data_IF_235516420579
#
_entry.id   IF_235516420579
#
_cell.length_a   1.000
_cell.length_b   1.000
_cell.length_c   1.000
_cell.angle_alpha   90.00
_cell.angle_beta   90.00
_cell.angle_gamma   90.00
#
_symmetry.space_group_name_H-M   'P 1'
#
loop_
_entity.id
_entity.type
_entity.pdbx_description
1 polymer ?
#
# COMPACT_ATOMS: atom_id res chain seq x y z
N UNK A 1 -9.01 -83.33 18.45
CA UNK A 1 -10.16 -82.26 19.11
C UNK A 1 -9.27 -81.68 19.92
N UNK A 2 -9.12 -80.34 19.58
CA UNK A 2 -8.19 -79.08 20.68
C UNK A 2 -7.03 -79.08 20.30
N UNK A 3 -6.19 -78.30 20.84
CA UNK A 3 -6.29 -76.92 20.74
C UNK A 3 -4.65 -76.24 19.95
N UNK A 4 -3.94 -75.62 18.96
CA UNK A 4 -2.91 -74.74 18.42
C UNK A 4 -2.95 -74.12 19.52
N UNK A 5 -1.71 -73.66 20.49
CA UNK A 5 -1.48 -72.98 20.93
C UNK A 5 0.11 -72.01 20.16
N UNK A 6 -0.04 -70.86 19.19
CA UNK A 6 1.19 -70.46 18.78
C UNK A 6 1.19 -69.29 19.50
N UNK A 7 2.56 -69.12 19.78
CA UNK A 7 3.36 -67.61 20.75
C UNK A 7 3.17 -66.38 20.00
N UNK A 8 3.01 -65.83 21.21
CA UNK A 8 3.34 -64.27 21.32
C UNK A 8 4.32 -63.70 21.01
N UNK A 9 4.17 -63.38 19.51
CA UNK A 9 5.19 -62.58 19.13
C UNK A 9 4.65 -60.90 19.37
N UNK A 10 5.58 -59.98 19.83
CA UNK A 10 5.38 -59.09 20.08
C UNK A 10 5.31 -58.33 19.09
N UNK A 11 4.23 -57.84 18.32
CA UNK A 11 4.35 -56.73 17.20
C UNK A 11 5.05 -55.37 17.81
N UNK A 12 6.00 -55.04 17.35
CA UNK A 12 6.64 -53.29 17.61
C UNK A 12 5.67 -52.98 16.44
N UNK A 13 4.65 -52.35 16.58
CA UNK A 13 3.49 -51.03 15.66
C UNK A 13 4.57 -50.04 15.53
N UNK A 14 5.43 -50.23 14.48
CA UNK A 14 5.94 -48.94 13.76
C UNK A 14 4.90 -48.23 13.57
N UNK A 15 4.55 -47.26 14.21
CA UNK A 15 3.64 -45.36 14.04
C UNK A 15 4.50 -45.16 13.69
N UNK A 16 4.23 -44.98 11.62
CA UNK A 16 4.66 -44.40 10.77
C UNK A 16 4.19 -42.99 11.35
N UNK A 17 4.90 -42.05 12.24
CA UNK A 17 4.76 -40.61 11.75
C UNK A 17 4.89 -39.99 10.48
N UNK A 18 4.14 -39.79 9.79
CA UNK A 18 3.66 -39.31 8.77
C UNK A 18 4.18 -37.54 9.02
N UNK A 19 5.34 -37.51 8.78
CA UNK A 19 5.69 -35.75 8.66
C UNK A 19 5.36 -35.28 7.29
N UNK A 20 3.93 -34.21 8.10
CA UNK A 20 3.31 -33.85 7.23
C UNK A 20 4.45 -32.74 7.05
N UNK A 21 4.67 -32.35 5.84
CA UNK A 21 5.82 -31.47 5.72
C UNK A 21 4.66 -30.25 5.22
N UNK A 22 4.09 -29.71 6.14
CA UNK A 22 3.82 -28.39 6.11
C UNK A 22 4.64 -27.32 5.95
N UNK A 23 4.97 -27.14 4.51
CA UNK A 23 5.40 -25.67 3.83
C UNK A 23 4.68 -24.87 4.61
N UNK A 24 5.39 -23.61 5.60
CA UNK A 24 5.11 -22.39 6.06
C UNK A 24 5.00 -21.52 5.17
N UNK A 25 4.08 -21.76 4.38
CA UNK A 25 3.61 -20.90 3.11
C UNK A 25 3.76 -19.01 3.16
N UNK A 26 4.17 -18.44 4.84
CA UNK A 26 3.59 -17.43 4.94
C UNK A 26 5.09 -16.05 5.25
N UNK A 27 5.88 -16.83 5.17
CA UNK A 27 7.41 -16.34 5.53
C UNK A 27 8.33 -15.34 4.67
N UNK A 28 7.50 -15.10 3.01
CA UNK A 28 8.29 -14.06 2.32
C UNK A 28 6.97 -13.65 1.46
N UNK A 29 7.13 -12.54 0.86
CA UNK A 29 6.43 -11.89 0.08
C UNK A 29 6.83 -12.49 -1.38
N UNK A 30 6.07 -13.55 -2.19
CA UNK A 30 6.18 -13.85 -3.48
C UNK A 30 6.29 -12.47 -4.23
N UNK A 31 7.56 -13.02 -5.65
CA UNK A 31 7.75 -12.23 -6.60
C UNK A 31 5.88 -11.36 -7.08
N UNK A 32 5.46 -12.31 -7.53
CA UNK A 32 4.12 -12.27 -7.50
C UNK A 32 3.29 -11.09 -7.03
N UNK A 33 3.51 -10.75 -6.17
CA UNK A 33 3.07 -9.12 -5.11
C UNK A 33 3.72 -8.73 -5.22
N UNK A 34 5.15 -8.73 -5.08
CA UNK A 34 5.77 -7.36 -5.07
C UNK A 34 5.68 -6.00 -6.23
N UNK A 35 5.80 -5.00 -5.74
CA UNK A 35 5.37 -3.76 -6.26
C UNK A 35 6.18 -2.68 -6.13
N UNK A 36 6.49 -2.14 -7.32
CA UNK A 36 7.80 -0.99 -7.51
C UNK A 36 7.46 0.16 -6.09
N UNK A 37 8.29 1.21 -6.19
CA UNK A 37 8.24 1.96 -5.05
C UNK A 37 9.43 1.70 -3.64
N UNK A 38 8.96 2.69 -3.17
CA UNK A 38 10.20 2.16 -1.48
C UNK A 38 9.88 1.45 -1.12
N UNK A 39 11.01 0.68 -0.98
CA UNK A 39 11.12 -0.86 -0.52
C UNK A 39 11.23 -0.83 1.31
N UNK A 40 10.75 -1.87 1.85
CA UNK A 40 10.68 -1.99 3.50
C UNK A 40 12.13 -1.98 3.58
N UNK A 41 12.51 -1.12 4.21
CA UNK A 41 14.37 -0.77 5.19
C UNK A 41 14.59 0.06 4.47
N UNK A 42 14.41 1.09 3.58
CA UNK A 42 14.70 2.13 2.51
C UNK A 42 14.44 3.39 3.34
N UNK A 43 13.24 3.30 3.50
CA UNK A 43 12.63 4.44 4.47
C UNK A 43 12.09 4.40 5.92
N UNK A 44 12.91 4.74 7.06
CA UNK A 44 12.23 4.43 8.06
C UNK A 44 12.41 5.68 9.09
N UNK A 45 11.84 5.30 10.45
CA UNK A 45 11.55 6.44 11.49
C UNK A 45 10.48 6.99 11.12
N UNK A 46 9.07 6.68 11.06
CA UNK A 46 7.80 6.98 11.22
C UNK A 46 7.48 7.33 12.02
N UNK A 47 6.97 8.90 12.08
CA UNK A 47 6.76 9.47 13.62
C UNK A 47 5.03 8.80 14.11
N UNK A 48 4.99 8.47 15.01
CA UNK A 48 3.13 7.87 14.98
C UNK A 48 2.98 9.34 15.42
N UNK A 49 1.15 9.06 14.69
CA UNK A 49 0.37 10.82 14.89
C UNK A 49 0.43 11.16 16.38
N UNK A 50 0.41 10.57 16.86
CA UNK A 50 0.31 11.14 19.06
C UNK A 50 1.85 12.72 19.25
N UNK A 51 2.90 12.56 17.77
CA UNK A 51 3.75 13.29 18.25
C UNK A 51 3.24 14.22 17.59
N UNK A 52 2.33 14.44 15.98
CA UNK A 52 1.89 15.80 15.56
C UNK A 52 1.21 16.36 16.11
N UNK A 53 -0.03 15.29 17.07
CA UNK A 53 -0.92 15.80 17.43
C UNK A 53 -0.97 16.89 18.78
N UNK A 54 0.32 16.97 19.09
CA UNK A 54 0.57 17.79 20.10
C UNK A 54 0.81 19.20 19.60
N UNK A 55 0.79 19.49 18.43
CA UNK A 55 0.94 20.93 18.03
C UNK A 55 -0.50 20.94 16.45
N UNK A 56 -0.54 20.17 16.02
CA UNK A 56 -1.83 19.83 14.65
C UNK A 56 -3.02 19.31 15.42
N UNK A 57 -3.65 19.79 17.08
CA UNK A 57 -4.84 18.97 17.56
C UNK A 57 -5.02 19.79 18.24
N UNK A 58 -6.33 19.87 19.02
CA UNK A 58 -6.79 20.33 20.16
C UNK A 58 -6.87 21.80 19.91
N UNK A 59 -7.08 22.40 19.19
CA UNK A 59 -6.99 23.95 18.99
C UNK A 59 -8.69 24.43 18.32
N UNK A 60 -9.06 23.62 17.35
CA UNK A 60 -10.34 23.53 16.49
C UNK A 60 -10.51 22.39 15.56
N UNK A 61 -11.87 21.91 16.50
CA UNK A 61 -12.17 20.66 15.55
C UNK A 61 -12.73 20.70 14.27
N UNK A 62 -13.15 22.14 13.70
CA UNK A 62 -13.71 21.70 12.58
C UNK A 62 -12.55 21.80 11.53
N UNK A 63 -11.43 22.28 11.73
CA UNK A 63 -10.08 22.61 11.42
C UNK A 63 -9.14 21.76 11.48
N UNK A 64 -9.00 21.33 12.45
CA UNK A 64 -7.71 20.87 12.97
C UNK A 64 -7.13 19.33 12.55
N UNK A 65 -6.49 18.96 11.69
CA UNK A 65 -5.51 18.20 11.07
C UNK A 65 -6.04 16.71 12.15
N UNK A 66 -5.52 16.86 13.10
CA UNK A 66 -5.65 15.45 14.13
C UNK A 66 -7.11 15.30 14.90
N UNK A 67 -8.10 15.70 14.21
CA UNK A 67 -9.37 15.49 14.84
C UNK A 67 -9.85 14.93 13.78
N UNK A 68 -9.58 15.56 12.47
CA UNK A 68 -10.54 15.10 10.97
C UNK A 68 -9.78 13.80 10.37
N UNK A 69 -8.58 13.76 10.82
CA UNK A 69 -8.01 12.65 10.60
C UNK A 69 -8.49 11.20 11.43
N UNK A 70 -8.97 11.41 12.52
CA UNK A 70 -9.33 10.71 13.20
C UNK A 70 -10.59 10.33 13.28
N UNK A 71 -10.97 11.13 12.83
CA UNK A 71 -12.52 10.76 12.13
C UNK A 71 -12.61 10.08 10.69
N UNK A 72 -11.52 10.57 9.80
CA UNK A 72 -11.60 9.77 8.79
C UNK A 72 -11.19 8.19 8.52
N UNK A 73 -11.68 7.60 7.12
CA UNK A 73 -11.05 6.01 6.70
C UNK A 73 -9.68 5.78 6.97
N UNK A 74 -8.66 6.97 7.08
CA UNK A 74 -7.08 6.69 6.55
C UNK A 74 -6.71 6.05 8.32
N UNK A 75 -7.54 7.06 9.45
CA UNK A 75 -6.89 6.76 10.82
C UNK A 75 -7.58 5.04 10.93
N UNK A 76 -8.72 4.51 10.42
CA UNK A 76 -9.13 3.31 10.61
C UNK A 76 -9.42 2.27 9.84
N UNK A 77 -7.56 2.66 8.81
CA UNK A 77 -7.75 1.81 7.30
C UNK A 77 -7.05 0.08 7.85
N UNK A 78 -6.53 0.00 9.26
CA UNK A 78 -6.04 -1.20 10.00
C UNK A 78 -7.64 -1.81 11.16
N UNK A 79 -8.11 -0.74 11.44
CA UNK A 79 -9.31 -1.24 12.39
C UNK A 79 -10.53 -1.84 12.04
N UNK A 80 -10.36 -1.81 10.61
CA UNK A 80 -11.94 -2.19 10.24
C UNK A 80 -11.47 -4.18 10.50
N UNK A 81 -12.54 -4.57 10.92
CA UNK A 81 -13.01 -6.38 11.10
C UNK A 81 -13.16 -6.73 9.09
N UNK A 82 -13.97 -5.90 8.44
CA UNK A 82 -13.78 -6.39 7.31
C UNK A 82 -12.88 -6.14 6.72
N UNK A 83 -12.20 -5.55 6.71
CA UNK A 83 -10.66 -5.39 5.86
C UNK A 83 -9.72 -6.78 6.42
N UNK A 84 -10.14 -6.74 7.73
CA UNK A 84 -9.01 -8.26 8.22
C UNK A 84 -9.63 -9.87 7.85
N UNK A 85 -10.82 -9.32 7.45
CA UNK A 85 -11.58 -10.82 7.06
C UNK A 85 -11.05 -10.76 5.50
N UNK A 86 -10.81 -9.84 4.10
CA UNK A 86 -10.72 -9.93 3.32
C UNK A 86 -9.31 -10.36 3.22
N UNK A 87 -8.25 -9.63 4.24
CA UNK A 87 -7.18 -10.16 3.71
C UNK A 87 -6.93 -11.54 4.34
N UNK A 88 -7.22 -12.15 5.38
CA UNK A 88 -7.42 -13.50 5.45
C UNK A 88 -7.96 -14.76 4.20
N UNK A 89 -9.25 -14.25 3.60
CA UNK A 89 -9.65 -14.42 2.12
C UNK A 89 -8.15 -14.60 1.05
N UNK A 90 -7.62 -13.13 0.99
CA UNK A 90 -6.33 -13.20 0.29
C UNK A 90 -5.41 -13.97 0.65
N UNK A 91 -5.04 -14.09 1.24
CA UNK A 91 -3.96 -14.70 1.98
C UNK A 91 -4.18 -16.78 1.69
N UNK A 92 -5.60 -16.90 2.05
CA UNK A 92 -6.09 -18.36 1.52
C UNK A 92 -6.16 -18.31 0.16
N UNK A 93 -6.47 -17.46 -0.57
CA UNK A 93 -6.53 -17.27 -2.01
C UNK A 93 -4.95 -17.33 -2.95
N UNK A 94 -4.13 -16.57 -2.30
CA UNK A 94 -3.24 -16.84 -2.75
C UNK A 94 -1.64 -16.38 -1.61
N UNK A 95 -1.47 -17.29 -1.01
CA UNK A 95 -0.32 -17.13 0.04
C UNK A 95 0.62 -15.86 -0.22
N UNK A 96 0.43 -15.24 0.86
CA UNK A 96 1.84 -13.70 0.85
C UNK A 96 0.56 -12.26 -0.08
N UNK A 97 -0.25 -12.67 -0.43
CA UNK A 97 -1.40 -11.74 -1.46
C UNK A 97 -1.40 -10.32 0.22
N UNK A 98 -1.76 -10.19 0.95
CA UNK A 98 -2.00 -9.50 2.53
C UNK A 98 -0.77 -8.56 2.36
N UNK A 99 0.22 -9.18 1.47
CA UNK A 99 1.52 -7.80 2.03
C UNK A 99 1.14 -6.67 1.38
N UNK A 100 0.55 -6.57 -0.62
CA UNK A 100 -0.09 -5.56 -0.88
C UNK A 100 -1.19 -5.15 -0.37
N UNK A 101 -2.16 -5.45 0.97
CA UNK A 101 -3.14 -4.87 1.53
C UNK A 101 -2.40 -4.25 2.91
N UNK A 102 -1.82 -4.81 3.67
CA UNK A 102 -0.80 -3.86 4.19
C UNK A 102 0.14 -2.94 3.63
N UNK A 103 0.67 -3.02 2.55
CA UNK A 103 0.88 -1.46 1.93
C UNK A 103 0.38 -0.36 1.81
N UNK A 104 -1.19 -0.78 1.59
CA UNK A 104 -1.98 0.62 1.67
C UNK A 104 -2.56 0.95 2.83
N UNK A 105 -3.05 0.01 3.95
CA UNK A 105 -3.49 -0.04 4.98
C UNK A 105 -2.74 0.49 6.21
N UNK A 106 -1.30 0.34 6.42
CA UNK A 106 -0.71 0.20 7.18
C UNK A 106 0.89 0.73 6.63
N UNK A 107 0.86 1.58 5.49
CA UNK A 107 2.41 1.44 4.85
C UNK A 107 3.30 2.28 5.53
N UNK A 108 3.67 2.76 7.10
CA UNK A 108 4.45 2.82 7.61
C UNK A 108 4.78 1.20 8.19
N UNK A 109 4.15 0.82 8.69
CA UNK A 109 4.68 -0.33 9.23
C UNK A 109 5.16 -1.25 8.29
N UNK A 110 4.24 -1.51 6.79
CA UNK A 110 5.14 -1.69 5.66
C UNK A 110 6.23 -1.61 5.48
N UNK A 111 6.55 -0.29 5.53
CA UNK A 111 8.01 0.39 4.49
C UNK A 111 8.78 -0.03 6.14
N UNK A 112 8.52 -0.79 7.60
CA UNK A 112 9.73 -0.91 8.24
C UNK A 112 9.36 -2.26 8.77
N UNK A 113 8.78 -2.73 7.63
CA UNK A 113 9.62 -4.37 7.49
C UNK A 113 8.10 -5.30 8.61
N UNK A 114 7.56 -4.72 8.85
CA UNK A 114 6.78 -5.05 9.90
C UNK A 114 4.94 -6.17 8.73
N UNK A 115 5.27 -6.14 7.76
CA UNK A 115 4.51 -6.94 6.57
C UNK A 115 4.60 -8.38 6.70
N UNK A 116 5.58 -8.45 7.33
CA UNK A 116 6.36 -10.29 7.29
C UNK A 116 6.26 -10.98 8.75
N UNK A 117 4.78 -11.50 9.30
CA UNK A 117 4.29 -12.57 8.04
C UNK A 117 3.28 -11.18 7.59
N UNK A 118 2.81 -11.67 6.58
CA UNK A 118 1.84 -10.92 5.41
C UNK A 118 0.40 -11.17 5.88
N UNK A 119 -0.18 -11.87 6.87
CA UNK A 119 -1.37 -11.97 7.43
C UNK A 119 -1.74 -11.02 9.24
N UNK A 120 -0.53 -9.72 9.14
CA UNK A 120 -0.59 -8.91 9.83
C UNK A 120 -0.12 -9.14 11.18
N UNK A 121 0.36 -10.19 11.69
CA UNK A 121 0.75 -10.44 12.96
C UNK A 121 1.96 -10.13 13.36
N UNK A 122 2.96 -9.25 12.52
CA UNK A 122 4.16 -8.64 12.93
C UNK A 122 3.22 -7.05 13.67
N UNK A 123 1.95 -6.22 13.12
CA UNK A 123 1.58 -5.18 13.77
C UNK A 123 2.16 -4.95 14.47
N UNK A 124 2.45 -4.20 15.56
CA UNK A 124 2.88 -3.22 16.56
C UNK A 124 1.13 -2.72 17.00
N UNK A 125 1.05 -2.68 18.58
CA UNK A 125 -0.15 -1.44 18.98
C UNK A 125 0.11 -0.09 18.30
N UNK A 126 0.97 0.72 17.84
CA UNK A 126 0.99 1.38 16.93
C UNK A 126 0.34 1.58 15.76
N UNK A 127 0.71 0.29 15.04
CA UNK A 127 0.57 0.42 13.90
C UNK A 127 -1.33 0.22 13.00
N UNK A 128 -2.16 0.10 14.46
CA UNK A 128 -3.55 0.35 14.42
C UNK A 128 -3.93 1.91 14.22
N UNK A 129 -3.29 2.68 14.03
CA UNK A 129 -3.34 3.94 13.26
C UNK A 129 -3.95 3.96 11.98
N UNK A 130 -3.32 3.03 11.31
CA UNK A 130 -3.55 2.82 10.05
C UNK A 130 -2.68 3.48 9.00
N UNK A 131 -2.95 4.82 7.97
CA UNK A 131 -2.34 5.73 7.37
C UNK A 131 -2.18 6.80 8.58
N UNK A 132 -0.64 6.63 9.11
CA UNK A 132 -0.40 7.87 9.78
C UNK A 132 -0.51 9.06 9.01
N UNK A 133 0.19 10.12 9.64
CA UNK A 133 0.69 11.97 9.30
C UNK A 133 1.41 11.51 8.48
N UNK A 134 2.71 10.77 8.59
CA UNK A 134 3.96 10.62 8.34
C UNK A 134 4.18 10.00 7.37
N UNK A 135 3.63 9.11 6.61
CA UNK A 135 3.31 8.28 5.41
C UNK A 135 2.90 9.68 4.37
N UNK A 136 1.95 10.30 4.74
CA UNK A 136 1.54 11.18 3.74
C UNK A 136 2.81 12.17 3.37
N UNK A 137 2.91 12.69 4.93
CA UNK A 137 3.43 13.63 4.65
C UNK A 137 5.53 13.51 4.61
N UNK A 138 5.80 12.17 4.26
CA UNK A 138 7.08 11.70 3.71
C UNK A 138 6.48 10.88 1.27
N UNK A 139 5.68 11.15 1.55
CA UNK A 139 5.10 10.66 0.31
C UNK A 139 5.54 11.76 -0.91
N UNK A 140 6.17 11.38 -1.69
CA UNK A 140 6.78 12.14 -3.04
C UNK A 140 6.40 11.59 -4.23
N UNK A 141 6.35 12.57 -5.38
CA UNK A 141 6.05 11.94 -6.66
C UNK A 141 6.88 11.20 -7.34
N UNK A 142 7.21 9.75 -7.62
CA UNK A 142 7.60 8.81 -7.86
C UNK A 142 8.57 9.51 -9.49
N UNK A 143 8.39 10.13 -9.78
CA UNK A 143 8.70 10.61 -11.23
C UNK A 143 10.51 11.47 -10.52
N UNK A 144 10.35 11.85 -9.58
CA UNK A 144 11.43 12.97 -9.53
C UNK A 144 11.70 13.90 -9.55
N UNK A 145 10.20 14.53 -10.55
CA UNK A 145 10.18 15.97 -10.73
C UNK A 145 10.37 16.77 -9.86
N UNK A 146 10.22 16.79 -8.62
CA UNK A 146 10.11 17.63 -7.51
C UNK A 146 11.08 17.49 -6.33
N UNK A 147 10.94 16.04 -5.72
CA UNK A 147 11.76 15.61 -4.78
C UNK A 147 12.45 14.22 -4.85
N UNK A 148 13.53 14.30 -4.64
CA UNK A 148 14.38 13.04 -4.93
C UNK A 148 13.41 11.74 -4.41
N UNK A 149 12.70 10.64 -4.61
CA UNK A 149 12.65 9.28 -3.64
C UNK A 149 13.30 8.74 -3.26
N UNK A 150 13.11 7.70 -2.56
CA UNK A 150 14.48 6.36 -2.08
C UNK A 150 13.68 5.52 -2.91
N UNK A 151 14.02 4.56 -4.12
CA UNK A 151 13.80 3.55 -5.02
C UNK A 151 14.63 3.36 -5.48
N UNK A 152 15.07 2.02 -5.91
CA UNK A 152 16.28 1.43 -6.12
C UNK A 152 15.87 0.01 -7.30
N UNK A 153 16.71 0.06 -8.33
CA UNK A 153 16.35 -1.83 -9.18
C UNK A 153 16.53 -2.11 -8.47
N UNK A 154 15.06 -3.40 -8.79
CA UNK A 154 14.02 -3.29 -9.65
C UNK A 154 13.11 -2.79 -9.77
N UNK A 155 12.87 -1.93 -8.56
CA UNK A 155 11.68 -1.15 -8.09
C UNK A 155 11.39 0.75 -8.53
N UNK A 156 11.41 0.71 -9.35
CA UNK A 156 11.52 2.21 -9.92
C UNK A 156 10.16 2.51 -10.37
N UNK A 157 9.34 2.82 -9.48
CA UNK A 157 7.87 3.25 -9.81
C UNK A 157 7.39 4.41 -10.82
N UNK A 158 8.37 4.32 -11.90
CA UNK A 158 8.49 5.18 -13.19
C UNK A 158 8.78 4.69 -14.34
N UNK A 159 8.62 5.06 -15.38
CA UNK A 159 9.07 4.51 -16.73
C UNK A 159 10.44 4.90 -17.02
N UNK A 160 11.33 4.08 -18.42
CA UNK A 160 12.13 5.41 -18.59
C UNK A 160 12.68 6.17 -19.16
N UNK A 161 11.00 6.82 -19.96
CA UNK A 161 11.36 7.76 -20.34
C UNK A 161 11.66 8.77 -19.87
N UNK A 162 11.96 10.22 -20.98
CA UNK A 162 12.67 11.63 -20.58
C UNK A 162 11.91 12.51 -20.63
N UNK A 163 11.32 13.42 -19.97
CA UNK A 163 11.46 13.03 -18.89
C UNK A 163 10.23 11.64 -18.35
N UNK A 164 10.96 10.89 -16.91
CA UNK A 164 9.91 10.23 -16.24
C UNK A 164 8.61 10.28 -16.45
N UNK A 165 7.75 9.48 -16.21
CA UNK A 165 6.51 9.41 -15.87
C UNK A 165 5.79 8.49 -14.84
N UNK A 166 5.57 8.95 -13.45
CA UNK A 166 5.43 7.95 -12.11
C UNK A 166 4.31 7.11 -12.35
N UNK A 167 4.37 5.89 -11.81
CA UNK A 167 3.58 5.03 -11.29
C UNK A 167 2.43 5.17 -10.76
N UNK A 168 0.95 5.85 -10.93
CA UNK A 168 0.30 6.29 -9.64
C UNK A 168 -0.61 5.37 -10.10
N UNK A 169 -0.68 4.50 -8.34
CA UNK A 169 -1.60 3.39 -8.67
C UNK A 169 -0.74 1.85 -7.93
N UNK A 170 -2.17 1.08 -7.22
CA UNK A 170 -1.51 -0.38 -6.71
C UNK A 170 -0.50 0.12 -5.61
N UNK A 171 -0.53 0.95 -4.78
CA UNK A 171 0.10 1.08 -3.42
C UNK A 171 1.93 1.71 -3.85
N UNK A 172 2.39 2.23 -5.20
CA UNK A 172 3.76 2.29 -5.42
C UNK A 172 3.93 3.78 -5.51
N UNK A 173 4.24 3.83 -3.61
CA UNK A 173 4.45 4.97 -3.19
C UNK A 173 5.72 5.27 -3.25
N UNK A 174 5.87 6.71 -3.20
CA UNK A 174 7.98 6.74 -3.44
C UNK A 174 8.11 7.72 -2.03
N UNK A 175 8.84 7.60 -1.30
CA UNK A 175 9.33 7.84 0.24
C UNK A 175 9.95 8.86 0.39
N UNK A 176 10.04 10.10 0.79
CA UNK A 176 11.53 11.02 1.26
C UNK A 176 12.35 10.28 2.35
N UNK A 177 13.58 10.13 2.29
CA UNK A 177 14.09 9.88 3.32
C UNK A 177 14.57 11.05 4.18
N UNK A 178 14.39 12.06 3.89
CA UNK A 178 15.17 13.31 4.71
C UNK A 178 13.96 13.66 5.58
N UNK A 179 14.24 14.41 6.58
CA UNK A 179 13.24 14.78 8.17
C UNK A 179 12.43 15.80 7.97
N UNK A 180 12.12 16.63 6.80
CA UNK A 180 11.65 17.19 6.63
C UNK A 180 9.95 16.80 6.45
N UNK A 181 8.71 17.82 6.46
CA UNK A 181 7.39 17.17 5.91
C UNK A 181 7.54 17.71 5.08
N UNK A 182 6.72 17.25 3.88
CA UNK A 182 6.14 17.76 2.59
C UNK A 182 4.82 18.15 2.60
N UNK A 183 4.69 19.07 1.87
CA UNK A 183 3.03 19.46 2.42
C UNK A 183 3.00 20.82 0.80
N UNK A 184 1.52 20.91 1.10
CA UNK A 184 0.84 21.78 -0.28
C UNK A 184 1.75 23.12 -0.52
N UNK A 185 2.19 23.77 0.89
CA UNK A 185 2.11 25.25 0.62
C UNK A 185 3.37 25.51 1.31
N UNK A 186 3.63 26.85 0.30
CA UNK A 186 5.30 27.03 0.89
C UNK A 186 5.45 28.00 1.79
N UNK A 187 4.47 28.55 2.25
CA UNK A 187 4.04 29.56 3.60
C UNK A 187 3.56 29.01 4.67
N UNK A 188 3.55 27.31 5.07
CA UNK A 188 3.50 26.95 6.21
C UNK A 188 3.92 27.45 6.96
N UNK A 189 3.28 27.82 9.09
CA UNK A 189 3.93 28.64 9.95
C UNK A 189 4.00 26.81 10.73
N UNK A 190 4.92 26.32 10.10
CA UNK A 190 5.45 24.81 10.71
C UNK A 190 6.22 25.32 12.19
N UNK A 191 5.91 24.72 12.53
CA UNK A 191 7.28 24.13 13.93
C UNK A 191 8.40 23.25 13.81
N UNK A 192 8.33 22.72 12.77
CA UNK A 192 9.62 21.77 12.39
C UNK A 192 9.67 22.30 10.97
N UNK A 193 10.89 21.73 10.12
CA UNK A 193 11.07 21.98 9.26
C UNK A 193 10.03 21.21 7.70
N UNK A 194 9.56 21.94 6.86
CA UNK A 194 9.12 21.32 5.82
C UNK A 194 9.55 21.73 4.40
N UNK A 195 8.91 21.23 3.56
CA UNK A 195 9.30 21.35 2.18
C UNK A 195 7.88 21.16 1.52
N UNK A 196 7.54 22.35 0.34
CA UNK A 196 6.66 22.56 -0.34
C UNK A 196 6.66 21.52 -1.67
N UNK A 197 5.09 20.92 -1.83
CA UNK A 197 5.22 19.76 -2.74
C UNK A 197 4.01 19.94 -3.50
N UNK A 198 3.94 19.97 -4.86
CA UNK A 198 2.80 19.84 -5.63
C UNK A 198 2.03 18.51 -5.75
N UNK A 199 2.97 17.46 -5.46
CA UNK A 199 2.22 16.21 -5.80
C UNK A 199 1.43 16.29 -4.70
N UNK A 200 1.23 16.42 -3.77
CA UNK A 200 0.03 16.88 -2.60
C UNK A 200 -1.26 17.65 -2.86
N UNK A 201 -0.77 18.26 -4.07
CA UNK A 201 -1.89 18.98 -4.74
C UNK A 201 -2.78 18.54 -5.89
N UNK A 202 -2.05 17.05 -6.29
CA UNK A 202 -2.45 16.01 -7.63
C UNK A 202 -3.60 15.14 -6.63
N UNK A 203 -4.15 14.76 -7.62
CA UNK A 203 -5.41 13.19 -7.53
C UNK A 203 -4.37 12.04 -7.93
N UNK A 204 -3.33 12.40 -8.34
CA UNK A 204 -2.28 11.11 -8.58
C UNK A 204 -1.44 10.82 -6.99
N UNK A 205 -1.54 11.75 -5.83
CA UNK A 205 -1.34 11.69 -4.64
C UNK A 205 -2.30 10.30 -3.96
N UNK A 206 -3.15 10.40 -3.95
CA UNK A 206 -4.49 9.91 -3.30
C UNK A 206 -4.45 8.59 -4.48
N UNK A 207 -4.52 8.45 -6.18
CA UNK A 207 -4.45 7.20 -6.44
C UNK A 207 -3.67 6.67 -5.93
N UNK A 208 -2.18 6.48 -5.91
CA UNK A 208 -1.39 5.93 -5.54
C UNK A 208 -1.92 4.55 -4.55
N UNK A 209 -2.62 5.31 -3.68
CA UNK A 209 -3.17 4.19 -2.52
C UNK A 209 -4.50 3.76 -3.06
N UNK A 210 -5.60 4.69 -4.08
CA UNK A 210 -7.17 4.24 -4.53
C UNK A 210 -7.06 3.57 -5.76
N UNK A 211 -5.87 4.04 -6.62
CA UNK A 211 -6.18 3.71 -7.84
C UNK A 211 -5.51 1.99 -7.98
N UNK A 212 -5.86 1.09 -7.43
CA UNK A 212 -6.16 -0.21 -7.31
C UNK A 212 -5.81 -1.21 -8.73
N UNK A 213 -4.57 -1.97 -8.83
CA UNK A 213 -4.18 -2.83 -9.46
C UNK A 213 -3.80 -4.00 -8.66
N UNK A 214 -3.89 -5.52 -9.07
CA UNK A 214 -3.83 -6.22 -9.01
C UNK A 214 -2.84 -7.11 -9.57
N UNK A 215 -1.42 -7.10 -8.83
CA UNK A 215 0.13 -7.92 -9.65
C UNK A 215 -0.34 -9.10 -9.67
N UNK A 216 -0.49 -9.61 -9.19
CA UNK A 216 -1.13 -11.13 -9.14
C UNK A 216 -1.55 -11.41 -10.68
N UNK A 217 -3.15 -11.19 -10.25
CA UNK A 217 -4.15 -10.87 -11.67
C UNK A 217 -3.11 -10.13 -12.74
N UNK A 218 -2.52 -9.14 -12.79
CA UNK A 218 -1.86 -8.87 -13.77
C UNK A 218 -0.63 -9.14 -14.06
N UNK A 219 -0.18 -10.22 -13.40
CA UNK A 219 0.94 -11.22 -14.09
C UNK A 219 0.40 -12.41 -14.78
N UNK A 220 -0.19 -13.50 -14.01
CA UNK A 220 -1.07 -14.39 -13.99
C UNK A 220 -2.32 -14.75 -14.50
N UNK A 221 -3.44 -13.84 -14.89
CA UNK A 221 -4.09 -14.08 -15.40
C UNK A 221 -4.37 -14.55 -17.04
N UNK A 222 -5.42 -14.62 -16.99
CA UNK A 222 -5.68 -14.16 -18.73
C UNK A 222 -5.84 -13.13 -19.54
N UNK A 223 -4.87 -12.44 -20.48
CA UNK A 223 -5.05 -11.28 -20.75
C UNK A 223 -4.79 -10.00 -19.71
N UNK A 224 -3.51 -10.77 -18.67
CA UNK A 224 -3.33 -9.59 -17.60
C UNK A 224 -4.26 -9.06 -16.39
N UNK A 225 -5.64 -9.65 -16.87
CA UNK A 225 -6.71 -8.99 -16.31
C UNK A 225 -6.67 -7.08 -16.68
N UNK A 226 -6.51 -7.27 -18.17
CA UNK A 226 -7.00 -5.79 -19.01
C UNK A 226 -8.26 -5.96 -19.38
N UNK A 227 -7.99 -4.77 -19.86
CA UNK A 227 -9.52 -4.30 -20.38
C UNK A 227 -9.44 -4.71 -22.27
N UNK A 228 -10.15 -5.32 -23.05
CA UNK A 228 -10.29 -5.15 -24.39
C UNK A 228 -9.23 -4.26 -24.98
N UNK A 229 -9.73 -2.85 -24.95
CA UNK A 229 -9.17 -1.57 -25.17
C UNK A 229 -7.93 -1.14 -24.68
N UNK A 230 -7.62 -1.75 -23.74
CA UNK A 230 -6.03 -1.59 -23.35
C UNK A 230 -4.78 -1.64 -24.10
N UNK A 231 -3.61 -0.96 -23.83
CA UNK A 231 -2.57 -0.89 -24.02
C UNK A 231 -1.92 -3.06 -23.94
N UNK A 232 -1.03 -2.77 -24.91
CA UNK A 232 -0.18 -4.48 -24.36
C UNK A 232 0.10 -4.65 -23.05
N UNK A 233 -0.01 -5.32 -22.20
CA UNK A 233 0.69 -5.46 -20.92
C UNK A 233 1.89 -6.24 -21.19
N UNK A 234 3.23 -6.56 -20.68
CA UNK A 234 4.28 -6.85 -20.28
C UNK A 234 4.14 -7.74 -18.98
N UNK A 235 3.89 -9.10 -19.74
CA UNK A 235 3.55 -9.80 -18.00
C UNK A 235 4.77 -11.07 -18.20
N UNK A 236 4.90 -11.65 -17.21
CA UNK A 236 6.12 -12.80 -17.07
C UNK A 236 4.80 -13.93 -17.21
N UNK A 237 3.43 -14.11 -16.45
CA UNK A 237 3.02 -15.22 -16.88
C UNK A 237 3.26 -16.95 -16.18
N UNK A 238 5.12 -16.30 -15.15
CA UNK A 238 5.18 -17.23 -14.33
C UNK A 238 5.41 -17.04 -12.98
N UNK A 239 4.37 -18.31 -12.14
CA UNK A 239 4.45 -17.88 -10.96
C UNK A 239 5.90 -18.14 -10.13
N UNK A 240 6.19 -17.17 -9.18
CA UNK A 240 7.21 -17.67 -9.02
C UNK A 240 8.50 -17.12 -9.41
N UNK A 241 8.75 -16.39 -10.62
CA UNK A 241 9.24 -15.81 -11.48
C UNK A 241 10.34 -14.76 -11.02
N UNK A 242 11.27 -14.33 -11.77
CA UNK A 242 11.83 -13.15 -11.64
C UNK A 242 10.90 -11.68 -11.42
N UNK A 243 11.43 -10.95 -10.52
CA UNK A 243 10.57 -9.74 -9.91
C UNK A 243 10.56 -8.75 -11.34
N UNK A 244 11.61 -8.57 -11.74
CA UNK A 244 11.53 -8.10 -12.76
C UNK A 244 10.84 -8.24 -14.24
N UNK A 245 10.72 -9.51 -14.48
CA UNK A 245 9.70 -9.61 -15.35
C UNK A 245 8.27 -9.28 -15.16
N UNK A 246 7.48 -9.21 -14.11
CA UNK A 246 6.62 -9.45 -13.70
C UNK A 246 5.58 -7.69 -14.36
N UNK A 247 4.70 -7.96 -14.62
CA UNK A 247 2.82 -7.31 -14.92
C UNK A 247 3.63 -5.95 -14.34
N UNK A 248 3.62 -6.17 -13.02
CA UNK A 248 3.74 -4.48 -11.82
C UNK A 248 5.55 -3.55 -12.14
N UNK A 249 5.98 -4.37 -12.13
CA UNK A 249 7.55 -3.77 -13.00
C UNK A 249 7.84 -3.19 -14.39
N UNK A 250 7.09 -3.13 -15.14
CA UNK A 250 6.83 -3.12 -16.42
C UNK A 250 5.60 -2.23 -17.27
N UNK A 251 4.87 -1.85 -16.41
CA UNK A 251 3.36 -1.27 -16.79
C UNK A 251 3.01 -0.11 -15.72
N UNK A 252 2.10 1.02 -16.41
CA UNK A 252 1.29 1.17 -15.80
C UNK A 252 0.38 1.13 -15.10
N UNK A 253 0.20 1.16 -13.65
CA UNK A 253 -0.87 0.18 -12.59
C UNK A 253 -2.36 0.36 -13.32
N UNK A 254 -2.69 1.22 -14.33
CA UNK A 254 -4.07 1.23 -15.10
C UNK A 254 -4.04 0.00 -16.17
N UNK A 255 -3.14 -0.06 -16.36
CA UNK A 255 -2.93 -1.12 -17.91
C UNK A 255 -3.57 -2.82 -17.43
N UNK A 256 -2.56 -3.11 -16.28
CA UNK A 256 -2.98 -4.54 -15.53
C UNK A 256 -4.14 -4.40 -14.55
N UNK A 257 -4.24 -5.80 -14.08
CA UNK A 257 -4.81 -6.29 -13.21
C UNK A 257 -5.99 -5.93 -12.48
N UNK A 258 -6.64 -5.00 -13.36
CA UNK A 258 -7.67 -4.03 -13.32
C UNK A 258 -8.96 -4.37 -12.39
N UNK A 259 -8.74 -3.60 -11.02
CA UNK A 259 -9.96 -3.72 -9.99
C UNK A 259 -11.07 -2.71 -10.24
N UNK A 260 -10.65 -1.98 -10.97
CA UNK A 260 -11.14 -0.14 -11.23
C UNK A 260 -11.77 -0.46 -12.35
N UNK A 261 -12.89 0.03 -13.23
CA UNK A 261 -12.48 0.08 -15.32
C UNK A 261 -11.75 1.35 -15.56
N UNK A 262 -11.76 2.35 -14.91
CA UNK A 262 -11.02 3.22 -15.10
C UNK A 262 -9.78 4.43 -14.46
N UNK A 263 -10.33 4.80 -13.30
CA UNK A 263 -9.68 5.60 -12.36
C UNK A 263 -10.27 5.89 -11.44
N UNK A 264 -9.98 5.49 -10.18
CA UNK A 264 -10.45 5.93 -8.62
C UNK A 264 -10.90 7.25 -9.09
N UNK A 265 -12.03 7.74 -8.15
CA UNK A 265 -13.28 8.70 -7.80
C UNK A 265 -12.23 10.32 -7.77
N UNK A 266 -11.20 9.73 -6.76
CA UNK A 266 -10.01 10.82 -6.37
C UNK A 266 -9.02 11.12 -7.95
N UNK A 267 -8.56 10.51 -8.60
CA UNK A 267 -7.92 11.07 -10.16
C UNK A 267 -8.67 10.84 -10.73
N UNK A 268 -10.09 10.92 -11.10
CA UNK A 268 -10.83 11.54 -11.97
C UNK A 268 -11.36 12.84 -11.25
N UNK A 269 -11.46 13.35 -10.25
CA UNK A 269 -12.08 14.12 -9.53
C UNK A 269 -11.26 15.86 -9.92
N UNK A 270 -11.65 16.53 -9.91
CA UNK A 270 -10.87 17.83 -9.88
C UNK A 270 -10.24 18.62 -8.93
N UNK A 271 -9.77 17.66 -7.86
CA UNK A 271 -9.00 18.26 -6.74
C UNK A 271 -7.95 18.95 -7.27
N UNK A 272 -7.44 18.59 -8.66
CA UNK A 272 -6.04 19.25 -8.99
C UNK A 272 -6.83 20.94 -9.71
N UNK A 273 -7.67 20.99 -10.00
CA UNK A 273 -8.40 22.04 -10.27
C UNK A 273 -9.02 22.90 -9.23
N UNK A 274 -9.34 22.10 -8.04
CA UNK A 274 -9.97 23.42 -7.07
C UNK A 274 -8.91 24.05 -6.66
N UNK A 275 -9.19 25.54 -6.64
CA UNK A 275 -8.07 26.91 -6.03
C UNK A 275 -8.61 26.66 -4.74
N UNK A 276 -7.57 27.22 -3.89
CA UNK A 276 -7.90 27.31 -2.38
C UNK A 276 -8.58 28.91 -2.34
N UNK A 277 -7.92 29.95 -3.14
CA UNK A 277 -8.38 31.19 -3.34
C UNK A 277 -10.15 31.48 -4.15
N UNK A 278 -10.65 29.69 -4.56
CA UNK A 278 -11.95 30.04 -5.24
C UNK A 278 -12.60 29.66 -4.03
N UNK A 279 -12.33 29.17 -2.92
CA UNK A 279 -13.40 28.00 -1.98
C UNK A 279 -14.09 29.02 -1.37
N UNK A 280 -14.47 30.34 -1.31
CA UNK A 280 -16.10 30.97 -1.28
C UNK A 280 -16.95 31.21 -2.31
N UNK A 281 -16.39 30.71 -3.11
CA UNK A 281 -16.76 30.83 -5.06
C UNK A 281 -17.49 29.33 -4.91
N UNK A 282 -16.95 28.27 -4.26
CA UNK A 282 -17.86 26.68 -4.58
C UNK A 282 -19.12 26.42 -4.17
N UNK A 283 -19.75 25.44 -4.00
CA UNK A 283 -20.66 25.25 -3.91
C UNK A 283 -20.83 25.05 -2.21
N UNK A 284 -22.12 25.18 -1.58
CA UNK A 284 -22.06 25.24 -0.20
C UNK A 284 -21.46 24.03 0.62
N UNK A 285 -22.00 22.89 -0.03
CA UNK A 285 -21.06 21.36 0.23
C UNK A 285 -19.97 21.06 -0.01
N UNK A 286 -19.39 22.26 -0.71
CA UNK A 286 -18.20 22.02 -0.56
C UNK A 286 -17.07 22.93 0.18
N UNK A 287 -18.16 23.82 0.82
CA UNK A 287 -17.67 24.87 1.51
C UNK A 287 -17.25 24.68 3.00
N UNK A 288 -17.66 22.93 3.11
CA UNK A 288 -17.13 22.42 4.50
C UNK A 288 -15.76 22.45 4.37
N UNK A 289 -14.85 22.90 5.58
CA UNK A 289 -13.17 23.27 5.22
C UNK A 289 -12.69 22.12 6.15
N UNK A 290 -13.21 20.76 5.69
CA UNK A 290 -12.89 19.83 5.10
C UNK A 290 -13.34 19.34 3.66
N UNK A 291 -12.62 19.43 2.80
CA UNK A 291 -12.45 18.42 1.52
C UNK A 291 -12.19 17.31 2.39
N UNK A 292 -13.28 15.98 2.40
CA UNK A 292 -12.94 14.20 3.36
C UNK A 292 -11.67 13.89 2.97
N UNK A 293 -11.15 14.52 1.83
CA UNK A 293 -9.65 14.29 1.32
C UNK A 293 -8.94 14.94 1.49
N UNK A 294 -8.21 15.55 2.75
CA UNK A 294 -6.66 15.34 2.53
C UNK A 294 -6.39 16.93 2.02
N UNK A 295 -6.79 17.51 3.23
CA UNK A 295 -5.76 19.36 3.07
C UNK A 295 -5.65 19.76 4.40
#
# INVERSE_FOLDING_TARGET
>A
MGRTDRGRGIGVGLVGIGLASGVALGFQVPTDVQMPGTQPGEVSGFEQATKCDNCHGGYDAAVEPAHLWRGSMMSQASRDPIYWATVAIAEQDFPGAGDLCLRCHVLDAWLEGRSVPTDGTALLASDVEGVGCDVCHKMVNPDDSEWPGTQFLPFYAHDEENPPVGYYGGGQGVMWGGADKLGPYIDAEARHQFLQSNFHRSGDFCGTCHDVSNPVVGDLAHNAGAQDTADPVIQSGIPGGPVEDKAALNNFPYQYGIVERTYSEYRAGAVDDLLVSDYFTLPEELQDGGVPVCI
#
